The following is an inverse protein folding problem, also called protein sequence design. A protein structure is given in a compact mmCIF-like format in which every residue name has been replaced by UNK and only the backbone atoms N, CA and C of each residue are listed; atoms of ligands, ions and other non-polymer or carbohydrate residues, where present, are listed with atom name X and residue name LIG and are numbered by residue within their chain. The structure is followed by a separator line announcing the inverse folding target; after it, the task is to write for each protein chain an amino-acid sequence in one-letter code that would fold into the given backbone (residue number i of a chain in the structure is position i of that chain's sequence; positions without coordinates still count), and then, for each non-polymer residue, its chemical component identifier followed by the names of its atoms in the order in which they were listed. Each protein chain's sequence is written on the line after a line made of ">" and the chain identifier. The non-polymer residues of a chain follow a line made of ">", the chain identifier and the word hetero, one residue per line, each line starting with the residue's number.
data_IF_308007230764
#
_entry.id   IF_308007230764
#
_cell.length_a   1.000
_cell.length_b   1.000
_cell.length_c   1.000
_cell.angle_alpha   90.00
_cell.angle_beta   90.00
_cell.angle_gamma   90.00
#
_symmetry.space_group_name_H-M   'P 1'
#
loop_
_entity.id
_entity.type
_entity.pdbx_description
1 polymer ?
#
# COMPACT_ATOMS: atom_id res chain seq x y z
N UNK A 1 -31.02 29.32 10.65
CA UNK A 1 -31.47 28.65 9.44
C UNK A 1 -29.75 27.45 9.99
N UNK A 2 -30.26 26.06 10.46
CA UNK A 2 -30.66 25.06 10.43
C UNK A 2 -29.49 24.14 9.63
N UNK A 3 -28.50 23.79 9.43
CA UNK A 3 -27.58 23.09 9.30
C UNK A 3 -27.91 21.86 9.92
N UNK A 4 -28.70 20.99 8.97
CA UNK A 4 -29.54 19.78 10.05
C UNK A 4 -27.85 18.84 10.51
N UNK A 5 -28.69 18.20 11.78
CA UNK A 5 -27.64 16.90 11.99
C UNK A 5 -27.84 15.92 11.21
N UNK A 6 -26.79 15.37 10.46
CA UNK A 6 -26.68 14.12 10.33
C UNK A 6 -26.87 12.98 11.20
N UNK A 7 -27.83 12.24 11.53
CA UNK A 7 -28.06 11.30 12.69
C UNK A 7 -27.23 9.93 11.81
N UNK A 8 -26.69 9.68 11.09
CA UNK A 8 -26.19 8.57 9.95
C UNK A 8 -25.02 8.35 10.26
N UNK A 9 -24.56 8.64 11.94
CA UNK A 9 -23.55 8.34 12.44
C UNK A 9 -23.00 6.69 11.69
N UNK A 10 -22.10 6.62 10.53
CA UNK A 10 -20.87 5.55 9.98
C UNK A 10 -20.07 4.81 11.38
N UNK A 11 -20.76 4.07 11.60
CA UNK A 11 -19.84 3.20 13.16
C UNK A 11 -18.23 3.37 12.16
N UNK A 12 -17.69 4.33 13.68
CA UNK A 12 -16.61 4.68 13.71
C UNK A 12 -15.51 3.37 13.84
N UNK A 13 -14.86 2.99 12.83
CA UNK A 13 -14.42 1.87 12.62
C UNK A 13 -14.04 1.52 14.14
N UNK A 14 -13.80 -0.13 14.25
CA UNK A 14 -13.64 -0.76 15.67
C UNK A 14 -12.15 0.06 15.95
N UNK A 15 -12.10 0.60 17.17
CA UNK A 15 -10.54 1.05 17.69
C UNK A 15 -9.53 -0.13 17.27
N UNK A 16 -8.76 0.78 16.78
CA UNK A 16 -7.46 0.66 16.44
C UNK A 16 -6.62 -0.50 17.32
N UNK A 17 -6.23 -1.98 17.25
CA UNK A 17 -5.82 -2.64 18.18
C UNK A 17 -4.70 -1.82 19.30
N UNK A 18 -4.33 -1.48 20.20
CA UNK A 18 -3.37 -1.39 21.10
C UNK A 18 -2.03 -1.80 20.91
N UNK A 19 -2.13 -3.26 20.73
CA UNK A 19 -1.06 -4.43 20.64
C UNK A 19 -1.02 -5.30 18.98
N UNK A 20 -0.07 -5.14 18.25
CA UNK A 20 -0.13 -6.05 16.92
C UNK A 20 1.09 -7.04 17.00
N UNK A 21 0.63 -8.14 16.58
CA UNK A 21 2.18 -9.53 16.51
C UNK A 21 2.76 -8.77 15.68
N UNK A 22 4.18 -8.89 15.77
CA UNK A 22 4.84 -8.63 14.82
C UNK A 22 5.05 -9.52 13.39
N UNK A 23 4.03 -10.69 13.32
CA UNK A 23 4.39 -11.30 12.10
C UNK A 23 3.07 -11.25 11.39
N UNK A 24 1.69 -10.49 11.89
CA UNK A 24 1.11 -9.86 11.80
C UNK A 24 0.85 -8.92 10.88
N UNK A 25 1.93 -7.64 11.75
CA UNK A 25 2.46 -6.63 10.39
C UNK A 25 3.26 -6.98 9.87
N UNK A 26 4.45 -7.88 10.04
CA UNK A 26 5.15 -8.30 8.51
C UNK A 26 4.07 -8.80 7.12
N UNK A 27 3.09 -9.95 7.67
CA UNK A 27 2.45 -9.72 6.46
C UNK A 27 1.41 -9.00 5.83
N UNK A 28 0.70 -7.98 6.90
CA UNK A 28 0.34 -6.64 6.61
C UNK A 28 1.47 -5.44 5.73
N UNK A 29 2.52 -5.64 6.28
CA UNK A 29 3.38 -5.22 5.50
C UNK A 29 3.65 -5.85 4.00
N UNK A 30 3.79 -7.18 3.97
CA UNK A 30 4.47 -8.02 2.60
C UNK A 30 3.02 -7.38 1.58
N UNK A 31 1.53 -7.43 2.25
CA UNK A 31 0.47 -7.30 1.19
C UNK A 31 0.03 -5.63 0.89
N UNK A 32 0.69 -4.62 1.50
CA UNK A 32 0.95 -3.67 1.21
C UNK A 32 1.99 -3.16 -0.04
N UNK A 33 3.01 -3.73 0.72
CA UNK A 33 4.37 -3.64 -0.73
C UNK A 33 3.87 -4.14 -2.30
N UNK A 34 2.73 -5.56 -1.93
CA UNK A 34 2.55 -5.60 -3.39
C UNK A 34 1.56 -5.07 -3.95
N UNK A 35 0.60 -4.24 -3.27
CA UNK A 35 -0.08 -3.36 -3.35
C UNK A 35 0.01 -1.64 -3.98
N UNK A 36 1.39 -1.43 -3.50
CA UNK A 36 2.22 -0.63 -4.25
C UNK A 36 2.48 -1.24 -5.20
N UNK A 37 3.55 -2.13 -5.30
CA UNK A 37 3.96 -2.63 -6.60
C UNK A 37 2.62 -2.68 -7.45
N UNK A 38 1.44 -2.84 -7.69
CA UNK A 38 0.21 -3.17 -8.77
C UNK A 38 0.27 -1.38 -9.02
N UNK A 39 0.23 -0.72 -7.99
CA UNK A 39 -0.12 0.86 -8.59
C UNK A 39 0.96 1.16 -9.38
N UNK A 40 2.50 0.91 -8.75
CA UNK A 40 3.29 1.51 -9.88
C UNK A 40 3.04 0.68 -11.27
N UNK A 41 2.68 -0.31 -11.15
CA UNK A 41 2.94 -0.92 -13.30
C UNK A 41 1.13 -0.20 -13.40
N UNK A 42 0.19 -0.11 -12.65
CA UNK A 42 -1.07 0.99 -13.43
C UNK A 42 0.07 2.03 -13.86
N UNK A 43 0.92 2.84 -12.84
CA UNK A 43 1.10 3.95 -13.57
C UNK A 43 2.22 3.90 -14.42
N UNK A 44 2.84 3.06 -14.48
CA UNK A 44 4.19 2.46 -15.82
C UNK A 44 3.15 2.63 -16.66
N UNK A 45 1.80 1.89 -16.94
CA UNK A 45 0.87 1.52 -18.28
C UNK A 45 0.40 2.70 -18.51
N UNK A 46 -0.01 3.63 -17.95
CA UNK A 46 -0.43 5.17 -18.18
C UNK A 46 0.41 6.08 -18.69
N UNK A 47 1.49 5.99 -18.20
CA UNK A 47 3.20 6.62 -18.83
C UNK A 47 3.27 6.43 -19.96
N UNK A 48 3.25 4.92 -20.17
CA UNK A 48 3.68 4.44 -21.49
C UNK A 48 2.74 4.87 -22.51
N UNK A 49 1.18 4.71 -22.38
CA UNK A 49 -0.11 4.91 -23.28
C UNK A 49 0.74 6.83 -23.81
N UNK A 50 0.49 7.42 -22.00
CA UNK A 50 0.69 8.89 -23.02
C UNK A 50 1.95 9.19 -23.86
N UNK A 51 3.62 8.51 -23.57
CA UNK A 51 4.43 8.54 -24.64
C UNK A 51 3.76 7.86 -25.89
N UNK A 52 3.53 6.96 -26.36
CA UNK A 52 2.46 6.95 -27.36
C UNK A 52 1.89 7.39 -27.78
N UNK A 53 0.38 7.96 -26.85
CA UNK A 53 0.03 9.70 -27.35
C UNK A 53 0.83 10.58 -28.25
N UNK A 54 1.73 11.21 -27.02
CA UNK A 54 2.61 11.93 -27.72
C UNK A 54 3.35 11.45 -28.93
N UNK A 55 3.64 10.80 -29.41
CA UNK A 55 4.54 9.98 -29.98
C UNK A 55 3.82 9.93 -31.82
N UNK A 56 2.72 9.72 -31.43
CA UNK A 56 1.57 9.45 -32.80
C UNK A 56 0.95 10.80 -32.99
N UNK A 57 1.27 11.74 -32.21
CA UNK A 57 0.53 13.02 -32.75
C UNK A 57 1.71 14.01 -33.44
N UNK A 58 1.40 13.47 -34.68
CA UNK A 58 2.42 13.92 -35.61
C UNK A 58 2.64 15.73 -35.54
N UNK A 59 3.64 16.39 -35.44
CA UNK A 59 3.68 17.32 -35.90
C UNK A 59 5.44 18.34 -35.15
N UNK A 60 5.37 17.58 -33.61
CA UNK A 60 7.08 18.05 -33.13
C UNK A 60 6.07 17.62 -31.64
N UNK A 61 6.62 16.15 -31.34
CA UNK A 61 6.84 15.80 -29.76
C UNK A 61 8.29 16.56 -29.37
N UNK A 62 7.97 17.38 -28.43
CA UNK A 62 8.94 17.98 -28.13
C UNK A 62 10.31 16.77 -27.65
N UNK A 63 11.16 16.74 -28.24
CA UNK A 63 12.40 15.65 -28.27
C UNK A 63 12.93 15.58 -26.77
N UNK A 64 12.49 16.66 -26.12
CA UNK A 64 13.24 17.24 -24.49
C UNK A 64 11.57 16.64 -23.46
N UNK A 65 10.55 16.49 -23.72
CA UNK A 65 9.40 16.00 -23.56
C UNK A 65 9.31 14.24 -23.41
N UNK A 66 9.65 14.11 -24.98
CA UNK A 66 9.70 12.36 -25.41
C UNK A 66 11.00 11.97 -24.35
N UNK A 67 12.09 12.63 -23.83
CA UNK A 67 13.15 12.12 -23.40
C UNK A 67 12.97 11.75 -21.70
N UNK A 68 12.21 13.29 -21.58
CA UNK A 68 11.85 13.55 -19.68
C UNK A 68 10.85 11.83 -19.48
N UNK A 69 9.74 11.68 -20.59
CA UNK A 69 8.62 10.98 -20.14
C UNK A 69 9.12 9.26 -20.18
N UNK A 70 10.28 9.23 -21.18
CA UNK A 70 11.78 7.83 -21.53
C UNK A 70 12.00 7.73 -19.89
N UNK A 71 12.74 8.65 -19.46
CA UNK A 71 13.38 8.34 -18.18
C UNK A 71 12.22 8.08 -16.59
N UNK A 72 11.43 9.17 -16.84
CA UNK A 72 10.20 8.77 -15.75
C UNK A 72 9.44 7.26 -15.68
N UNK A 73 9.81 6.40 -17.09
CA UNK A 73 9.19 5.21 -17.15
C UNK A 73 10.05 4.30 -17.08
N UNK A 74 11.68 4.79 -17.03
CA UNK A 74 12.42 3.76 -16.86
C UNK A 74 12.72 3.74 -15.51
N UNK A 75 12.12 5.21 -14.38
CA UNK A 75 12.66 5.40 -13.49
C UNK A 75 10.67 4.62 -12.40
N UNK A 76 10.06 4.73 -13.15
CA UNK A 76 8.53 4.10 -12.53
C UNK A 76 9.08 2.42 -12.81
N UNK A 77 9.40 1.60 -13.53
CA UNK A 77 9.75 0.38 -13.70
C UNK A 77 10.87 0.08 -12.53
N UNK A 78 12.25 0.70 -12.82
CA UNK A 78 12.79 0.32 -11.58
C UNK A 78 12.34 0.12 -10.12
N UNK A 79 11.57 1.47 -9.83
CA UNK A 79 10.33 1.36 -7.99
C UNK A 79 9.51 0.12 -7.99
N UNK A 80 8.96 0.12 -8.96
CA UNK A 80 7.88 -1.57 -9.13
C UNK A 80 8.73 -2.53 -9.09
N UNK A 81 9.59 -2.73 -9.95
CA UNK A 81 10.95 -4.08 -9.51
C UNK A 81 11.16 -3.86 -8.12
N UNK A 82 11.82 -2.98 -7.63
CA UNK A 82 11.95 -2.68 -6.32
C UNK A 82 10.71 -3.24 -5.41
N UNK A 83 9.82 -2.45 -5.17
CA UNK A 83 8.58 -2.62 -4.69
C UNK A 83 8.21 -4.16 -4.54
N UNK A 84 8.38 -4.79 -5.94
CA UNK A 84 7.56 -6.25 -6.34
C UNK A 84 8.60 -6.89 -5.02
N UNK A 85 10.10 -6.84 -4.93
CA UNK A 85 11.01 -7.80 -4.69
C UNK A 85 11.22 -7.47 -2.65
N UNK A 86 10.93 -5.82 -2.63
CA UNK A 86 10.64 -6.20 -1.43
C UNK A 86 9.11 -6.64 -0.88
N UNK A 87 8.09 -6.70 -1.44
CA UNK A 87 6.77 -7.62 -1.00
C UNK A 87 7.48 -8.72 -1.24
N UNK A 88 8.08 -9.34 -1.60
CA UNK A 88 8.28 -11.27 -1.83
C UNK A 88 9.42 -11.56 -0.54
N UNK A 89 10.67 -10.54 -0.35
CA UNK A 89 11.04 -10.50 0.78
C UNK A 89 10.48 -10.72 2.12
N UNK A 90 9.27 -9.37 2.71
CA UNK A 90 8.79 -9.09 3.40
C UNK A 90 7.55 -10.77 3.48
N UNK A 91 6.75 -11.24 2.36
CA UNK A 91 6.45 -12.20 2.65
C UNK A 91 7.05 -13.49 2.94
N UNK A 92 8.37 -13.47 2.61
CA UNK A 92 9.15 -14.67 3.16
C UNK A 92 9.24 -14.43 4.42
N UNK A 93 9.89 -13.57 5.28
CA UNK A 93 10.41 -13.45 6.69
C UNK A 93 8.96 -13.29 7.30
N UNK A 94 7.27 -12.98 7.13
CA UNK A 94 6.12 -13.29 7.40
C UNK A 94 6.14 -15.00 7.64
N UNK A 95 6.51 -15.59 6.57
CA UNK A 95 6.18 -17.48 6.71
C UNK A 95 7.55 -17.94 7.42
N UNK A 96 8.21 -17.32 7.95
CA UNK A 96 8.97 -18.07 9.28
C UNK A 96 8.54 -18.39 10.23
N UNK A 97 8.86 -19.25 11.25
CA UNK A 97 8.50 -19.40 12.50
C UNK A 97 7.99 -18.23 13.21
N UNK A 98 6.70 -18.28 13.58
CA UNK A 98 6.13 -16.98 13.93
C UNK A 98 7.29 -16.85 15.85
N UNK A 99 7.10 -15.50 16.00
CA UNK A 99 7.96 -15.50 17.50
C UNK A 99 7.00 -14.63 18.11
N UNK A 100 6.28 -14.60 19.48
CA UNK A 100 5.50 -13.62 20.21
C UNK A 100 5.61 -12.44 20.54
N UNK A 101 6.32 -11.66 19.65
CA UNK A 101 6.41 -10.68 19.69
C UNK A 101 5.33 -9.39 19.94
N UNK A 102 5.14 -9.02 20.26
CA UNK A 102 4.13 -7.42 20.37
C UNK A 102 4.63 -6.51 20.19
N UNK A 103 4.11 -5.22 19.20
CA UNK A 103 4.25 -4.06 18.95
C UNK A 103 3.33 -3.21 19.33
N UNK A 104 3.28 -2.08 20.15
CA UNK A 104 2.29 -0.87 20.19
C UNK A 104 1.84 -0.21 19.11
N UNK A 105 0.34 -0.02 18.74
CA UNK A 105 0.08 1.39 18.20
C UNK A 105 1.09 2.17 17.69
N UNK A 106 1.68 2.93 18.74
CA UNK A 106 2.17 3.84 18.52
C UNK A 106 4.17 3.89 18.42
N UNK A 107 4.46 2.17 18.17
CA UNK A 107 5.64 2.29 17.93
C UNK A 107 5.23 2.15 16.10
N UNK A 108 4.31 1.12 15.74
CA UNK A 108 3.77 1.70 14.46
C UNK A 108 3.63 2.30 13.69
N UNK A 109 2.84 3.63 14.64
CA UNK A 109 2.31 5.45 14.24
C UNK A 109 3.94 5.77 14.00
N UNK A 110 4.66 5.94 14.87
CA UNK A 110 6.14 6.48 14.76
C UNK A 110 6.50 6.39 13.37
N UNK A 111 6.65 4.96 13.20
CA UNK A 111 7.47 4.49 11.98
C UNK A 111 6.71 5.22 10.46
N UNK A 112 5.44 5.30 10.72
CA UNK A 112 4.29 5.04 9.37
C UNK A 112 3.69 6.48 9.28
N UNK A 113 4.06 7.50 9.28
CA UNK A 113 3.92 9.25 8.50
C UNK A 113 2.02 9.01 8.40
N UNK A 114 2.33 8.08 7.35
CA UNK A 114 1.19 8.15 6.26
C UNK A 114 -0.50 7.49 7.25
N UNK A 115 -1.07 8.50 7.32
CA UNK A 115 -2.44 7.68 8.24
C UNK A 115 -3.07 7.04 7.54
N UNK A 116 -2.80 6.53 6.39
CA UNK A 116 -3.74 5.79 5.04
C UNK A 116 -3.14 4.39 5.10
N UNK A 117 -1.58 4.18 5.15
CA UNK A 117 -1.33 3.16 5.67
C UNK A 117 -0.86 2.97 6.75
N UNK A 118 -1.28 3.94 7.77
CA UNK A 118 -1.37 3.26 9.46
C UNK A 118 -2.37 2.44 9.73
N UNK A 119 -4.07 2.77 9.13
CA UNK A 119 -5.20 2.02 9.05
C UNK A 119 -5.20 0.73 8.63
N UNK A 120 -4.26 0.80 7.51
CA UNK A 120 -3.91 -0.36 6.97
C UNK A 120 -3.39 -1.83 7.52
N UNK A 121 -1.95 -0.98 7.72
CA UNK A 121 -0.84 -1.61 9.13
C UNK A 121 -1.63 -2.35 10.59
N UNK A 122 -2.50 -1.29 10.83
CA UNK A 122 -3.07 -1.58 12.25
C UNK A 122 -4.76 -2.56 12.17
N UNK A 123 -5.25 -2.23 10.82
CA UNK A 123 -6.36 -3.39 10.61
C UNK A 123 -6.34 -4.30 10.09
N UNK A 124 -5.60 -4.83 9.55
CA UNK A 124 -4.98 -6.36 8.95
C UNK A 124 -4.42 -7.38 9.87
N UNK A 125 -4.14 -7.15 10.96
CA UNK A 125 -4.12 -7.83 12.16
C UNK A 125 -5.59 -8.55 12.54
N UNK A 126 -6.31 -7.94 12.57
CA UNK A 126 -7.99 -8.18 13.43
C UNK A 126 -8.45 -9.26 12.63
N UNK A 127 -8.43 -9.76 11.19
CA UNK A 127 -9.58 -10.04 10.00
C UNK A 127 -8.66 -11.84 10.73
N UNK A 128 -7.36 -12.06 10.80
CA UNK A 128 -7.31 -13.21 11.36
C UNK A 128 -7.50 -13.82 12.72
N UNK A 129 -7.48 -13.14 13.70
CA UNK A 129 -7.87 -13.45 15.28
C UNK A 129 -9.33 -13.85 15.22
N UNK A 130 -10.11 -12.92 14.46
CA UNK A 130 -11.71 -13.39 14.29
C UNK A 130 -12.12 -14.47 13.46
N UNK A 131 -11.13 -14.89 12.99
CA UNK A 131 -11.66 -16.47 12.21
C UNK A 131 -11.10 -17.86 12.72
N UNK A 132 -10.50 -17.48 13.79
CA UNK A 132 -10.28 -18.52 15.02
C UNK A 132 -11.20 -18.69 16.07
N UNK A 133 -11.88 -17.54 16.51
CA UNK A 133 -13.09 -18.42 17.89
C UNK A 133 -14.43 -18.38 17.08
N UNK A 134 -14.73 -19.24 16.19
CA UNK A 134 -16.17 -20.13 15.55
C UNK A 134 -15.90 -21.38 15.01
N UNK A 135 -15.37 -22.21 16.55
CA UNK A 135 -15.74 -23.51 16.73
C UNK A 135 -15.91 -24.01 17.82
N UNK A 136 -17.12 -24.30 18.81
CA UNK A 136 -17.55 -25.22 19.61
C UNK A 136 -18.97 -25.56 19.26
#
# INVERSE_FOLDING_TARGET
>A
MLFADDPGGTPLPDPLPADVRADDLLATCAAEAARQAQALHRLDAALGQTLAMVRAAAGQADAGLVSALTADLQQADQLRQEAEGLAQALALLASLPRRPHLLTADQVRACTPIVALQRRLLSGGQERDCATFGSD
#
